data_IF_549579247408
#
_entry.id   IF_549579247408
#
_cell.length_a   1.000
_cell.length_b   1.000
_cell.length_c   1.000
_cell.angle_alpha   90.00
_cell.angle_beta   90.00
_cell.angle_gamma   90.00
#
_symmetry.space_group_name_H-M   'P 1'
#
loop_
_entity.id
_entity.type
_entity.pdbx_description
1 polymer ?
#
# COMPACT_ATOMS: atom_id res chain seq x y z
N UNK A 1 -40.84 -28.11 15.67
CA UNK A 1 -40.06 -28.90 15.15
C UNK A 1 -39.62 -27.91 14.14
N UNK A 2 -38.12 -27.96 14.19
CA UNK A 2 -36.90 -27.02 13.71
C UNK A 2 -37.32 -26.67 12.14
N UNK A 3 -37.13 -25.54 11.76
CA UNK A 3 -35.57 -24.72 11.17
C UNK A 3 -35.45 -23.60 11.06
N UNK A 4 -34.82 -23.26 11.47
CA UNK A 4 -33.51 -21.79 11.98
C UNK A 4 -32.58 -22.10 9.90
N UNK A 5 -33.23 -21.36 9.34
CA UNK A 5 -32.54 -20.89 8.15
C UNK A 5 -31.60 -19.65 8.57
N UNK A 6 -30.13 -19.74 9.20
CA UNK A 6 -29.37 -19.18 9.57
C UNK A 6 -28.79 -18.77 8.03
N UNK A 7 -28.44 -17.49 7.57
CA UNK A 7 -27.88 -17.46 6.19
C UNK A 7 -26.45 -17.45 6.25
N UNK A 8 -26.15 -18.08 5.70
CA UNK A 8 -24.62 -18.89 5.71
C UNK A 8 -23.58 -17.21 5.62
N UNK A 9 -22.89 -17.39 6.70
CA UNK A 9 -21.67 -16.28 7.42
C UNK A 9 -21.35 -16.47 6.09
N UNK A 10 -20.75 -15.44 5.48
CA UNK A 10 -20.16 -14.90 4.17
C UNK A 10 -18.26 -15.41 5.11
N UNK A 11 -17.62 -15.70 4.10
CA UNK A 11 -16.15 -15.77 4.77
C UNK A 11 -15.94 -14.50 5.62
N UNK A 12 -14.69 -14.52 6.26
CA UNK A 12 -14.01 -13.17 7.14
C UNK A 12 -13.51 -12.83 5.99
N UNK A 13 -13.85 -11.65 4.77
CA UNK A 13 -13.50 -10.85 3.93
C UNK A 13 -12.31 -10.40 4.54
N UNK A 14 -11.17 -10.62 4.55
CA UNK A 14 -10.08 -10.10 4.65
C UNK A 14 -9.70 -9.10 3.63
N UNK A 15 -10.00 -7.95 3.94
CA UNK A 15 -10.26 -6.88 2.92
C UNK A 15 -9.30 -6.91 2.70
N UNK A 16 -7.86 -7.04 1.73
CA UNK A 16 -6.60 -5.96 1.77
C UNK A 16 -6.96 -4.99 1.49
N UNK A 17 -6.47 -4.10 2.32
CA UNK A 17 -6.37 -2.84 1.56
C UNK A 17 -5.44 -2.47 1.42
N UNK A 18 -4.92 -2.48 -0.18
CA UNK A 18 -4.55 -1.74 -1.35
C UNK A 18 -4.34 -0.25 -1.25
N UNK A 19 -3.27 0.23 -0.97
CA UNK A 19 -3.42 1.64 -1.28
C UNK A 19 -2.10 1.62 -2.57
N UNK A 20 -3.10 2.04 -3.96
CA UNK A 20 -2.17 1.49 -5.46
C UNK A 20 -1.58 3.01 -5.24
N UNK A 21 -1.80 3.91 -5.16
CA UNK A 21 -1.33 5.54 -5.18
C UNK A 21 -1.13 6.45 -3.85
N UNK A 22 -0.22 7.37 -3.99
CA UNK A 22 0.10 7.74 -2.54
C UNK A 22 -0.82 8.66 -2.94
N UNK A 23 -1.86 9.64 -3.72
CA UNK A 23 -2.89 10.62 -3.40
C UNK A 23 -3.89 9.96 -2.86
N UNK A 24 -4.14 8.61 -2.82
CA UNK A 24 -4.89 8.03 -1.73
C UNK A 24 -5.57 8.62 -0.42
N UNK A 25 -4.07 8.84 -0.06
CA UNK A 25 -4.04 9.86 1.37
C UNK A 25 -4.77 11.19 1.80
N UNK A 26 -4.55 11.61 0.38
CA UNK A 26 -5.18 13.24 0.52
C UNK A 26 -6.51 13.43 0.87
N UNK A 27 -7.68 12.67 0.60
CA UNK A 27 -8.91 12.66 0.96
C UNK A 27 -8.73 12.00 2.48
N UNK A 28 -7.84 11.70 2.95
CA UNK A 28 -7.84 11.14 4.47
C UNK A 28 -7.46 12.08 5.81
N UNK A 29 -7.63 11.84 7.09
CA UNK A 29 -6.99 12.53 7.91
C UNK A 29 -5.57 12.64 7.92
N UNK A 30 -4.86 11.89 7.07
CA UNK A 30 -3.38 11.52 7.09
C UNK A 30 -3.10 11.59 5.39
N UNK A 31 -3.33 13.34 5.32
CA UNK A 31 -2.87 13.93 3.36
C UNK A 31 -1.26 13.61 3.84
N UNK A 32 -0.41 13.96 5.01
CA UNK A 32 0.63 14.50 5.39
C UNK A 32 1.51 13.17 5.49
N UNK A 33 1.22 12.20 4.82
CA UNK A 33 1.57 10.84 4.35
C UNK A 33 1.95 10.54 3.17
N UNK A 34 1.19 11.36 2.29
CA UNK A 34 1.66 11.64 0.78
C UNK A 34 2.88 11.50 0.42
N UNK A 35 4.01 12.57 1.05
CA UNK A 35 5.02 13.22 1.17
C UNK A 35 6.17 11.73 1.78
N UNK A 36 5.72 11.26 2.40
CA UNK A 36 6.59 10.34 3.23
C UNK A 36 6.55 8.91 2.26
N UNK A 37 5.21 8.73 1.60
CA UNK A 37 4.77 7.61 0.86
C UNK A 37 5.81 7.38 -0.63
N UNK A 38 5.73 8.81 -1.43
CA UNK A 38 6.51 8.86 -2.46
C UNK A 38 7.83 8.89 -1.75
N UNK A 39 8.33 9.26 -1.03
CA UNK A 39 10.06 9.02 -0.56
C UNK A 39 10.28 7.82 -0.28
N UNK A 40 9.00 6.67 -0.07
CA UNK A 40 9.54 5.30 0.57
C UNK A 40 9.48 4.51 -1.07
N UNK A 41 9.09 5.11 -1.97
CA UNK A 41 9.08 4.55 -3.64
C UNK A 41 10.47 4.57 -4.69
N UNK A 42 10.10 3.51 -5.24
CA UNK A 42 10.85 3.84 -6.42
C UNK A 42 11.32 4.62 -7.61
N UNK A 43 11.70 5.50 -7.55
CA UNK A 43 11.33 6.59 -9.10
C UNK A 43 11.52 5.46 -10.33
N UNK A 44 11.89 4.59 -10.49
CA UNK A 44 11.54 3.22 -11.89
C UNK A 44 10.10 2.71 -11.57
N UNK A 45 10.11 1.53 -10.71
CA UNK A 45 9.61 0.82 -10.70
C UNK A 45 7.93 1.43 -10.20
N UNK A 46 8.13 2.26 -9.30
CA UNK A 46 6.85 3.26 -8.70
C UNK A 46 6.86 2.26 -7.55
N UNK A 47 6.63 1.42 -7.18
CA UNK A 47 6.90 0.48 -6.13
C UNK A 47 7.57 0.55 -4.67
N UNK A 48 7.49 0.29 -3.33
CA UNK A 48 7.73 0.53 -2.25
C UNK A 48 9.47 -0.26 -2.58
N UNK A 49 10.28 0.06 -2.40
CA UNK A 49 11.45 -0.06 -2.28
C UNK A 49 12.12 -2.34 -1.98
N UNK A 50 12.60 -2.33 -2.89
CA UNK A 50 13.20 -4.20 -2.52
C UNK A 50 14.36 -3.36 -2.77
N UNK A 51 15.20 -3.59 -1.58
CA UNK A 51 16.76 -4.10 -1.55
C UNK A 51 16.76 -2.67 -2.46
N UNK A 52 17.03 -1.67 -1.51
CA UNK A 52 16.99 -0.05 -1.87
C UNK A 52 18.57 -0.32 -2.24
N UNK A 53 19.51 0.64 -2.88
CA UNK A 53 20.46 1.08 -3.34
C UNK A 53 20.71 2.50 -3.33
N UNK A 54 21.74 3.52 -2.65
CA UNK A 54 21.74 5.04 -2.47
C UNK A 54 22.91 5.42 -3.46
N UNK A 55 22.60 6.26 -4.03
CA UNK A 55 23.45 6.61 -4.89
C UNK A 55 24.46 7.55 -4.65
N UNK A 56 25.39 8.15 -4.79
CA UNK A 56 26.19 9.23 -4.21
C UNK A 56 25.58 10.67 -4.42
N UNK A 57 24.48 10.57 -5.45
CA UNK A 57 23.85 12.03 -5.36
C UNK A 57 22.93 11.83 -4.60
N UNK A 58 22.54 10.71 -3.53
CA UNK A 58 21.30 10.92 -2.22
C UNK A 58 20.04 10.53 -3.47
N UNK A 59 20.10 9.26 -4.16
CA UNK A 59 18.59 9.06 -5.00
C UNK A 59 18.82 7.71 -4.57
N UNK A 60 17.32 7.41 -4.20
CA UNK A 60 17.26 5.81 -4.12
C UNK A 60 16.61 5.26 -4.96
N UNK A 61 16.78 3.80 -5.31
CA UNK A 61 16.09 3.13 -5.81
C UNK A 61 16.09 1.50 -5.90
N UNK A 62 15.36 0.57 -6.20
CA UNK A 62 15.53 -0.81 -5.74
C UNK A 62 17.11 -1.60 -6.40
N UNK A 63 17.49 -2.18 -6.15
CA UNK A 63 18.55 -2.96 -6.65
C UNK A 63 18.65 -3.33 -7.79
N UNK A 64 17.48 -3.51 -8.94
CA UNK A 64 17.26 -4.41 -10.10
C UNK A 64 16.76 -2.92 -10.91
N UNK A 65 16.28 -1.59 -10.53
CA UNK A 65 15.85 -0.45 -10.78
C UNK A 65 17.07 0.42 -11.31
#
# INVERSE_FOLDING_TARGET
MTNTNTPNSAPPTTTTFTIPDSTDWLPTPLASLTPLEVALRCQVCKDFFDTPMLTSCAHTFCSLC
#
